data_IF_222132527714
#
_entry.id   IF_222132527714
#
_cell.length_a   1.000
_cell.length_b   1.000
_cell.length_c   1.000
_cell.angle_alpha   90.00
_cell.angle_beta   90.00
_cell.angle_gamma   90.00
#
_symmetry.space_group_name_H-M   'P 1'
#
loop_
_entity.id
_entity.type
_entity.pdbx_description
1 polymer ?
#
# COMPACT_ATOMS: atom_id res chain seq x y z
N UNK A 1 60.71 -17.48 0.05
CA UNK A 1 60.01 -16.60 -0.23
C UNK A 1 58.40 -17.50 0.02
N UNK A 2 58.05 -17.05 1.15
CA UNK A 2 56.45 -17.95 1.46
C UNK A 2 55.58 -16.92 0.50
N UNK A 3 54.42 -17.46 0.05
CA UNK A 3 53.24 -17.09 -0.78
C UNK A 3 52.68 -16.87 0.57
N UNK A 4 51.84 -15.19 0.56
CA UNK A 4 50.39 -14.53 1.16
C UNK A 4 49.76 -15.14 1.16
N UNK A 5 48.81 -15.78 1.82
CA UNK A 5 47.29 -16.51 1.84
C UNK A 5 46.32 -14.82 1.32
N UNK A 6 45.66 -14.78 0.45
CA UNK A 6 44.25 -13.98 0.33
C UNK A 6 43.42 -14.36 1.51
N UNK A 7 43.11 -13.77 2.48
CA UNK A 7 42.23 -13.81 3.48
C UNK A 7 40.61 -13.62 2.85
N UNK A 8 39.87 -14.75 2.66
CA UNK A 8 38.55 -14.50 2.16
C UNK A 8 37.70 -13.62 3.14
N UNK A 9 37.27 -12.84 2.47
CA UNK A 9 35.82 -11.77 3.76
C UNK A 9 35.17 -13.32 3.19
N UNK A 10 34.70 -13.50 4.62
CA UNK A 10 33.69 -14.08 5.13
C UNK A 10 32.53 -12.86 5.21
N UNK A 11 31.41 -13.19 4.20
CA UNK A 11 30.43 -12.39 3.98
C UNK A 11 29.65 -12.46 5.40
N UNK A 12 28.91 -11.00 6.00
CA UNK A 12 28.31 -10.96 7.01
C UNK A 12 26.88 -11.59 7.11
N UNK A 13 26.88 -12.42 7.58
CA UNK A 13 25.41 -13.04 7.10
C UNK A 13 24.29 -11.83 7.45
N UNK A 14 23.85 -11.24 6.80
CA UNK A 14 22.77 -10.05 7.30
C UNK A 14 21.72 -10.79 8.01
N UNK A 15 21.70 -10.43 8.73
CA UNK A 15 20.39 -10.98 9.99
C UNK A 15 18.59 -10.25 9.26
N UNK A 16 18.55 -11.50 8.27
CA UNK A 16 17.37 -11.28 8.33
C UNK A 16 16.11 -11.06 9.26
N UNK A 17 15.55 -10.23 9.66
CA UNK A 17 14.69 -10.33 10.56
C UNK A 17 13.28 -10.85 9.81
N UNK A 18 12.66 -12.00 11.02
CA UNK A 18 11.43 -12.95 10.41
C UNK A 18 10.52 -12.16 9.84
N UNK A 19 10.37 -12.59 8.79
CA UNK A 19 9.10 -12.01 7.92
C UNK A 19 7.84 -12.06 8.63
N UNK A 20 6.99 -10.98 8.77
CA UNK A 20 6.04 -11.34 10.03
C UNK A 20 4.58 -11.91 9.51
N UNK A 21 4.15 -12.91 9.97
CA UNK A 21 3.19 -13.68 9.59
C UNK A 21 1.74 -12.93 9.62
N UNK A 22 1.24 -12.68 8.54
CA UNK A 22 -0.38 -12.07 8.19
C UNK A 22 -1.57 -12.87 8.14
N UNK A 23 -2.14 -12.47 8.80
CA UNK A 23 -3.75 -13.59 8.57
C UNK A 23 -3.97 -12.91 7.69
N UNK A 24 -4.60 -13.92 6.40
CA UNK A 24 -4.85 -13.55 5.22
C UNK A 24 -6.23 -14.61 5.13
N UNK A 25 -7.64 -13.53 4.52
CA UNK A 25 -8.17 -13.94 4.28
C UNK A 25 -8.75 -14.26 2.76
N UNK A 26 -9.28 -15.84 2.42
CA UNK A 26 -9.33 -16.12 1.15
C UNK A 26 -10.85 -16.55 0.54
N UNK A 27 -11.60 -15.89 -0.28
CA UNK A 27 -12.51 -15.48 -0.49
C UNK A 27 -12.74 -15.97 -2.39
N UNK A 28 -13.55 -16.63 -2.85
CA UNK A 28 -14.05 -16.81 -4.26
C UNK A 28 -13.45 -17.84 -4.90
N UNK A 29 -13.62 -18.07 -6.10
CA UNK A 29 -13.01 -18.73 -7.21
C UNK A 29 -12.53 -17.89 -8.36
N UNK A 30 -11.36 -18.48 -9.02
CA UNK A 30 -10.91 -17.70 -10.19
C UNK A 30 -9.50 -17.41 -10.24
N UNK A 31 -8.86 -16.42 -11.02
CA UNK A 31 -8.12 -15.79 -10.99
C UNK A 31 -7.74 -14.46 -9.79
N UNK A 32 -6.54 -15.32 -9.05
CA UNK A 32 -6.03 -14.23 -7.90
C UNK A 32 -6.01 -13.10 -7.65
N UNK A 33 -6.56 -12.18 -7.14
CA UNK A 33 -6.08 -10.67 -6.42
C UNK A 33 -5.98 -10.60 -5.45
N UNK A 34 -4.75 -10.29 -4.86
CA UNK A 34 -4.22 -9.78 -3.73
C UNK A 34 -4.66 -8.70 -3.49
N UNK A 35 -5.31 -8.09 -2.12
CA UNK A 35 -5.83 -6.98 -1.72
C UNK A 35 -4.67 -6.19 -0.50
N UNK A 36 -4.30 -5.42 -0.25
CA UNK A 36 -3.27 -4.94 0.67
C UNK A 36 -3.83 -3.76 0.76
N UNK A 37 -4.32 -3.44 2.16
CA UNK A 37 -5.24 -2.64 2.64
C UNK A 37 -4.29 -1.09 2.90
N UNK A 38 -4.34 0.03 3.28
CA UNK A 38 -4.07 1.01 3.63
C UNK A 38 -3.66 0.74 5.27
N UNK A 39 -3.61 2.09 5.90
CA UNK A 39 -3.68 2.83 7.04
C UNK A 39 -4.90 2.83 7.70
N UNK A 40 -5.20 2.92 8.94
CA UNK A 40 -6.34 3.11 9.69
C UNK A 40 -7.35 2.05 9.98
N UNK A 41 -7.51 1.29 8.81
CA UNK A 41 -8.54 0.35 8.23
C UNK A 41 -7.84 -1.21 7.95
N UNK A 42 -8.25 -2.60 8.37
CA UNK A 42 -8.03 -3.88 8.10
C UNK A 42 -8.26 -3.85 6.66
N UNK A 43 -8.44 -5.18 6.45
CA UNK A 43 -8.30 -5.83 5.34
C UNK A 43 -9.57 -5.86 4.79
N UNK A 44 -10.14 -6.51 5.62
CA UNK A 44 -12.11 -7.02 5.33
C UNK A 44 -13.08 -5.17 5.07
N UNK A 45 -12.49 -4.40 6.60
CA UNK A 45 -13.01 -3.05 6.12
C UNK A 45 -12.73 -2.23 4.58
N UNK A 46 -11.48 -2.66 4.10
CA UNK A 46 -10.90 -1.06 3.07
C UNK A 46 -11.94 -1.99 2.07
N UNK A 47 -11.93 -3.40 1.23
CA UNK A 47 -12.39 -3.76 0.71
C UNK A 47 -13.54 -4.70 0.39
N UNK A 48 -14.11 -4.53 1.55
CA UNK A 48 -15.48 -5.15 1.91
C UNK A 48 -16.68 -4.41 0.79
N UNK A 49 -16.26 -3.61 -0.68
CA UNK A 49 -17.19 -3.29 -1.45
C UNK A 49 -16.78 -4.21 -2.16
N UNK A 50 -15.56 -4.68 -2.66
CA UNK A 50 -15.38 -5.82 -3.43
C UNK A 50 -15.64 -7.25 -3.47
N UNK A 51 -16.01 -7.56 -2.24
CA UNK A 51 -16.70 -8.53 -1.96
C UNK A 51 -17.51 -9.19 -3.12
N UNK A 52 -18.32 -8.40 -3.83
CA UNK A 52 -18.99 -9.32 -5.03
C UNK A 52 -17.82 -9.69 -5.71
N UNK A 53 -16.93 -9.23 -5.84
CA UNK A 53 -16.07 -9.87 -7.16
C UNK A 53 -15.36 -11.13 -7.21
N UNK A 54 -15.76 -12.12 -5.67
CA UNK A 54 -15.21 -13.41 -5.54
C UNK A 54 -16.52 -14.33 -6.12
N UNK A 55 -17.24 -13.59 -6.97
CA UNK A 55 -17.97 -14.56 -7.80
C UNK A 55 -16.81 -15.03 -9.12
N UNK A 56 -16.23 -14.14 -9.38
CA UNK A 56 -14.97 -14.02 -10.35
C UNK A 56 -13.98 -14.34 -10.36
N UNK A 57 -12.74 -13.61 -8.64
CA UNK A 57 -11.68 -13.72 -8.50
C UNK A 57 -11.66 -14.20 -7.56
N UNK A 58 -10.31 -14.70 -7.16
CA UNK A 58 -10.18 -15.40 -5.51
C UNK A 58 -9.50 -14.11 -5.21
N UNK A 59 -10.04 -13.28 -4.09
CA UNK A 59 -9.73 -12.62 -3.53
C UNK A 59 -8.86 -13.25 -2.30
N UNK A 60 -7.89 -12.22 -2.13
CA UNK A 60 -6.18 -13.10 -1.30
C UNK A 60 -6.53 -11.58 -0.41
N UNK A 61 -6.69 -11.62 1.07
CA UNK A 61 -6.76 -10.25 1.47
C UNK A 61 -6.27 -10.10 3.15
N UNK A 62 -4.96 -9.90 2.81
CA UNK A 62 -3.86 -10.24 3.96
C UNK A 62 -4.27 -8.60 5.26
N UNK A 63 -4.31 -8.87 6.37
CA UNK A 63 -4.41 -8.19 7.08
C UNK A 63 -2.90 -7.77 7.91
N UNK A 64 -2.42 -6.16 7.57
CA UNK A 64 -1.17 -5.69 7.59
C UNK A 64 -1.42 -6.55 9.39
N UNK A 65 0.69 -6.26 9.46
CA UNK A 65 0.92 -6.43 11.21
C UNK A 65 0.13 -5.32 11.72
N UNK A 66 -0.51 -5.35 12.83
CA UNK A 66 -0.81 -3.85 13.98
C UNK A 66 -1.72 -4.09 13.98
N UNK A 67 -2.92 -4.84 12.61
CA UNK A 67 -3.95 -4.30 12.15
C UNK A 67 -5.01 -5.66 13.10
N UNK A 68 -5.82 -4.98 13.28
CA UNK A 68 -6.86 -6.61 13.97
C UNK A 68 -7.07 -7.55 12.48
N UNK A 69 -7.35 -9.09 12.66
CA UNK A 69 -6.89 -9.75 14.01
C UNK A 69 -5.81 -9.87 14.12
N UNK A 70 -4.49 -9.53 13.57
CA UNK A 70 -3.29 -9.44 14.04
C UNK A 70 -2.92 -8.39 15.11
N UNK A 71 -2.15 -8.99 16.28
CA UNK A 71 -1.69 -8.24 17.34
C UNK A 71 -0.94 -7.02 17.28
N UNK A 72 -1.12 -6.03 18.20
CA UNK A 72 -1.01 -4.93 17.93
C UNK A 72 1.29 -4.72 17.82
N UNK A 73 1.57 -4.19 17.10
CA UNK A 73 3.07 -3.99 16.65
C UNK A 73 3.74 -2.38 17.56
N UNK A 74 5.14 -2.67 17.91
CA UNK A 74 5.43 -1.27 18.65
C UNK A 74 6.03 -0.24 17.15
N UNK A 75 6.12 -0.91 16.36
CA UNK A 75 6.66 -0.46 14.43
C UNK A 75 5.69 -1.10 13.35
N UNK A 76 5.30 -0.47 12.65
CA UNK A 76 4.99 -0.40 10.92
C UNK A 76 5.62 -0.47 10.48
N UNK A 77 6.87 -1.49 9.60
CA UNK A 77 7.64 -0.65 8.55
C UNK A 77 7.43 -1.79 7.01
N UNK A 78 7.24 -0.59 6.16
CA UNK A 78 6.83 -1.05 4.30
C UNK A 78 7.84 -1.97 3.93
N UNK A 79 9.10 -2.56 4.35
CA UNK A 79 9.87 -3.10 3.56
C UNK A 79 9.81 -4.60 4.21
N UNK A 80 9.55 -4.97 5.74
CA UNK A 80 9.37 -6.39 5.56
C UNK A 80 7.77 -6.81 5.62
N UNK A 81 7.64 -5.56 5.20
CA UNK A 81 5.70 -6.18 4.84
C UNK A 81 5.77 -6.36 2.94
N UNK A 82 6.31 -5.31 2.52
CA UNK A 82 6.41 -5.68 0.75
C UNK A 82 7.41 -7.16 0.83
N UNK A 83 8.50 -7.56 1.56
CA UNK A 83 8.87 -8.70 2.07
C UNK A 83 7.45 -9.97 1.70
N UNK A 84 6.92 -10.09 2.87
CA UNK A 84 5.48 -10.70 3.23
C UNK A 84 5.02 -10.91 2.03
N UNK A 85 4.39 -10.15 1.73
CA UNK A 85 3.59 -9.43 0.60
C UNK A 85 4.13 -10.47 -1.07
N UNK A 86 4.94 -10.21 -1.20
CA UNK A 86 5.95 -10.85 -2.38
C UNK A 86 6.16 -12.48 -2.58
N UNK A 87 6.33 -12.84 -1.15
CA UNK A 87 6.36 -13.97 -0.39
C UNK A 87 4.65 -15.13 -0.52
N UNK A 88 3.84 -13.97 -0.77
CA UNK A 88 2.62 -14.34 -0.53
C UNK A 88 1.84 -14.66 -2.31
N UNK A 89 2.25 -13.53 -3.16
CA UNK A 89 2.45 -13.68 -4.06
C UNK A 89 2.46 -14.72 -5.25
N UNK A 90 1.89 -15.65 -6.14
CA UNK A 90 1.88 -16.25 -7.34
C UNK A 90 2.25 -16.22 -8.30
N UNK A 91 2.52 -16.68 -9.24
CA UNK A 91 3.02 -16.19 -10.96
C UNK A 91 0.91 -16.28 -11.31
N UNK A 92 0.79 -15.22 -11.67
CA UNK A 92 -0.68 -14.89 -12.83
C UNK A 92 -1.40 -13.96 -11.66
N UNK A 93 -0.65 -13.43 -10.42
CA UNK A 93 -1.98 -12.84 -9.57
C UNK A 93 -1.88 -11.50 -10.00
N UNK A 94 -2.93 -10.70 -9.83
CA UNK A 94 -3.19 -9.31 -9.83
C UNK A 94 -3.20 -8.85 -8.47
N UNK A 95 -1.85 -7.85 -8.09
CA UNK A 95 -1.96 -7.38 -7.11
C UNK A 95 -2.45 -5.52 -6.91
N UNK A 96 -3.23 -5.18 -5.99
CA UNK A 96 -3.76 -3.92 -5.60
C UNK A 96 -3.65 -3.90 -4.34
N UNK A 97 -3.06 -2.17 -4.22
CA UNK A 97 -2.58 -1.80 -2.82
C UNK A 97 -2.85 -0.44 -2.77
N UNK A 98 -3.61 0.13 -1.52
CA UNK A 98 -4.35 1.53 -1.11
C UNK A 98 -3.29 1.78 -0.23
N UNK A 99 -3.38 3.39 -0.50
CA UNK A 99 -2.63 4.20 0.14
C UNK A 99 -1.09 3.35 0.81
N UNK A 100 -1.12 3.40 2.09
CA UNK A 100 0.10 2.74 2.60
C UNK A 100 0.51 1.25 1.94
N UNK A 101 -0.74 0.09 1.62
CA UNK A 101 -0.84 -1.07 1.06
C UNK A 101 -0.39 -0.92 -0.29
N UNK A 102 -0.53 0.63 -0.80
CA UNK A 102 0.04 1.11 -1.94
C UNK A 102 1.45 1.00 -2.37
N UNK A 103 1.72 1.79 -1.24
CA UNK A 103 3.60 1.95 -0.82
C UNK A 103 4.37 0.30 -1.13
N UNK A 104 3.56 -0.67 -0.09
CA UNK A 104 4.12 -1.91 -0.17
C UNK A 104 4.00 -2.80 -0.93
N UNK A 105 2.98 -2.82 -2.00
CA UNK A 105 2.65 -3.03 -3.60
C UNK A 105 3.48 -2.76 -4.22
N UNK A 106 4.22 -1.56 -4.16
CA UNK A 106 4.87 -1.13 -5.56
C UNK A 106 6.30 -1.89 -4.99
N UNK A 107 6.97 -2.17 -3.29
CA UNK A 107 8.27 -2.50 -2.96
C UNK A 107 8.08 -4.04 -3.67
N UNK A 108 6.98 -4.65 -3.09
CA UNK A 108 6.62 -5.95 -3.31
C UNK A 108 6.37 -6.59 -5.38
N UNK A 109 6.33 -5.27 -5.74
CA UNK A 109 5.99 -5.58 -7.17
C UNK A 109 7.54 -6.08 -7.74
N UNK A 110 8.15 -5.29 -7.34
CA UNK A 110 9.77 -5.22 -7.61
C UNK A 110 10.26 -6.15 -7.34
N UNK A 111 10.32 -6.76 -6.61
CA UNK A 111 10.74 -8.44 -5.87
C UNK A 111 9.99 -9.61 -6.53
N UNK A 112 9.33 -9.37 -7.10
CA UNK A 112 8.63 -10.77 -7.96
C UNK A 112 8.85 -10.40 -9.46
N UNK A 113 8.47 -11.63 -10.17
CA UNK A 113 8.13 -12.30 -11.40
C UNK A 113 7.28 -12.63 -12.17
N UNK A 114 6.03 -12.19 -12.82
CA UNK A 114 5.06 -12.84 -13.42
C UNK A 114 3.85 -12.53 -12.48
N UNK A 115 3.74 -11.16 -12.26
CA UNK A 115 2.85 -10.54 -11.74
C UNK A 115 1.83 -10.37 -12.91
N UNK A 116 0.19 -10.30 -13.08
CA UNK A 116 -0.40 -10.23 -13.74
C UNK A 116 -0.72 -8.68 -14.05
N UNK A 117 -0.90 -8.06 -13.23
CA UNK A 117 -0.85 -6.65 -13.31
C UNK A 117 -0.78 -6.23 -11.84
N UNK A 118 -0.67 -4.88 -11.69
CA UNK A 118 -0.49 -4.01 -10.74
C UNK A 118 -1.04 -2.63 -10.91
N UNK A 119 -2.04 -2.28 -9.80
CA UNK A 119 -2.94 -1.49 -9.29
C UNK A 119 -2.40 -0.74 -7.93
N UNK A 120 -2.12 0.46 -7.97
CA UNK A 120 -2.05 1.28 -6.68
C UNK A 120 -3.12 2.46 -6.68
N UNK A 121 -3.96 2.52 -5.21
CA UNK A 121 -4.63 3.51 -5.01
C UNK A 121 -4.34 4.36 -4.00
N UNK A 122 -4.37 5.75 -4.56
CA UNK A 122 -3.41 6.68 -4.01
C UNK A 122 -2.46 6.40 -2.96
N UNK A 123 -1.09 6.08 -3.54
CA UNK A 123 -0.41 5.65 -2.61
C UNK A 123 0.70 6.80 -2.39
N UNK A 124 0.94 6.82 -0.64
CA UNK A 124 1.82 8.00 -0.15
C UNK A 124 2.95 8.05 -0.30
N UNK A 125 3.32 7.57 -1.96
CA UNK A 125 5.17 7.07 -1.93
C UNK A 125 5.60 8.57 -2.37
N UNK A 126 5.73 9.53 -1.74
CA UNK A 126 6.21 11.13 -1.35
C UNK A 126 7.51 10.96 -1.61
N UNK A 127 8.39 10.14 -1.27
CA UNK A 127 9.63 10.30 -1.79
C UNK A 127 9.99 10.22 -3.29
N UNK A 128 9.21 9.55 -4.30
CA UNK A 128 9.45 9.56 -5.86
C UNK A 128 8.62 11.26 -5.96
N UNK A 129 8.12 12.17 -5.60
CA UNK A 129 7.71 13.56 -5.50
C UNK A 129 8.25 14.71 -4.87
N UNK A 130 9.35 14.47 -4.27
CA UNK A 130 10.36 15.45 -3.43
C UNK A 130 10.10 16.74 -4.18
N UNK A 131 10.23 17.71 -3.54
CA UNK A 131 10.44 19.00 -3.94
C UNK A 131 9.18 19.28 -5.17
N UNK A 132 7.91 18.70 -4.96
CA UNK A 132 6.64 19.06 -5.09
C UNK A 132 6.13 20.07 -4.12
N UNK A 133 5.33 21.35 -4.36
CA UNK A 133 5.04 22.15 -3.28
C UNK A 133 3.57 20.83 -1.97
N UNK A 134 2.87 20.85 -3.06
CA UNK A 134 1.74 19.78 -2.30
C UNK A 134 2.56 19.10 -1.30
N UNK A 135 3.54 18.28 -1.83
CA UNK A 135 4.13 17.14 -1.12
C UNK A 135 4.68 17.59 0.23
N UNK A 136 5.55 18.83 0.07
CA UNK A 136 6.04 19.47 1.21
C UNK A 136 5.36 20.47 2.10
N UNK A 137 4.66 20.63 1.43
CA UNK A 137 3.77 21.12 2.42
C UNK A 137 2.59 20.12 3.31
N UNK A 138 2.32 19.00 2.76
CA UNK A 138 1.47 17.50 3.25
C UNK A 138 2.79 17.00 4.25
N UNK A 139 3.69 16.57 3.92
CA UNK A 139 5.16 16.54 4.84
C UNK A 139 5.27 17.76 6.14
N UNK A 140 5.14 18.54 6.07
CA UNK A 140 5.65 19.24 7.04
C UNK A 140 4.32 19.35 8.27
N UNK A 141 2.92 19.44 7.77
CA UNK A 141 1.90 19.15 8.37
C UNK A 141 1.74 17.82 9.52
N UNK A 142 2.18 16.91 8.93
CA UNK A 142 2.62 15.37 9.06
C UNK A 142 3.36 15.43 10.39
N UNK A 143 4.34 16.33 10.61
CA UNK A 143 5.01 16.47 11.77
C UNK A 143 4.27 16.60 13.06
N UNK A 144 3.08 17.48 12.76
CA UNK A 144 2.40 17.89 14.02
C UNK A 144 1.42 16.77 14.45
N UNK A 145 1.27 16.27 14.01
CA UNK A 145 0.28 15.02 14.19
C UNK A 145 0.07 14.44 15.80
N UNK A 146 -1.26 14.48 16.09
CA UNK A 146 -1.02 14.39 17.65
C UNK A 146 -0.62 13.37 18.34
N UNK A 147 -0.42 12.60 19.24
CA UNK A 147 0.37 11.22 19.88
C UNK A 147 -1.32 10.67 20.36
N UNK A 148 -2.40 11.09 20.12
CA UNK A 148 -3.41 10.25 20.99
C UNK A 148 -4.58 10.06 19.52
N UNK A 149 -4.57 9.01 19.90
CA UNK A 149 -4.99 7.97 18.43
C UNK A 149 -6.85 8.67 17.63
N UNK A 150 -7.40 9.32 18.73
CA UNK A 150 -9.03 9.80 18.27
C UNK A 150 -8.10 11.23 18.03
N UNK A 151 -7.43 12.22 18.53
CA UNK A 151 -6.74 13.54 17.76
C UNK A 151 -6.24 13.47 16.64
N UNK A 152 -5.26 12.19 16.93
CA UNK A 152 -4.79 11.96 15.24
C UNK A 152 -5.40 11.44 14.27
N UNK A 153 -6.30 10.73 14.27
CA UNK A 153 -7.77 10.72 13.11
C UNK A 153 -8.05 11.68 12.70
N UNK A 154 -8.83 12.97 13.87
CA UNK A 154 -9.36 13.71 13.46
C UNK A 154 -8.52 15.04 12.66
N UNK A 155 -6.86 15.18 12.94
CA UNK A 155 -6.17 15.55 11.98
C UNK A 155 -5.51 14.85 10.80
N UNK A 156 -5.52 13.85 10.86
CA UNK A 156 -4.99 13.23 9.34
C UNK A 156 -6.00 12.95 8.17
N UNK A 157 -6.98 12.37 8.69
CA UNK A 157 -8.34 12.03 8.13
C UNK A 157 -8.40 13.53 6.97
N UNK A 158 -8.44 14.33 7.40
CA UNK A 158 -8.94 15.45 6.39
C UNK A 158 -8.20 15.73 5.57
N UNK A 159 -6.91 15.47 6.26
CA UNK A 159 -5.10 16.24 5.34
C UNK A 159 -5.22 15.02 4.19
N UNK A 160 -5.55 13.91 4.45
CA UNK A 160 -5.71 12.87 3.02
C UNK A 160 -7.04 13.05 2.57
N UNK A 161 -8.15 13.70 2.81
CA UNK A 161 -9.21 13.91 1.96
C UNK A 161 -10.30 12.70 2.69
N UNK A 162 -9.97 12.12 3.42
CA UNK A 162 -11.00 11.01 3.87
C UNK A 162 -12.37 11.95 4.66
N UNK A 163 -13.63 10.78 3.90
CA UNK A 163 -15.01 10.95 4.70
C UNK A 163 -15.26 10.70 5.56
N UNK A 164 -14.51 9.97 6.50
CA UNK A 164 -14.95 9.17 7.41
C UNK A 164 -15.01 10.14 8.63
N UNK A 165 -16.59 10.02 9.34
CA UNK A 165 -16.72 10.83 10.79
C UNK A 165 -16.76 10.04 11.43
N UNK A 166 -16.08 10.68 12.50
CA UNK A 166 -15.84 10.24 13.76
C UNK A 166 -16.57 10.36 15.17
N UNK A 167 -16.96 9.63 15.62
CA UNK A 167 -17.42 9.39 16.83
C UNK A 167 -17.07 10.28 18.04
N UNK A 168 -17.79 10.69 19.14
CA UNK A 168 -17.32 11.07 20.36
C UNK A 168 -16.37 10.02 20.69
N UNK A 169 -16.62 8.79 20.95
CA UNK A 169 -15.72 7.37 21.30
C UNK A 169 -15.83 6.67 19.80
N UNK A 170 -14.00 6.58 19.86
CA UNK A 170 -14.11 5.27 18.38
C UNK A 170 -14.14 4.45 19.01
N UNK A 171 -14.77 3.02 18.15
CA UNK A 171 -15.31 1.64 18.37
C UNK A 171 -13.65 1.27 18.25
N UNK A 172 -13.38 0.31 19.11
CA UNK A 172 -12.12 -0.78 19.29
C UNK A 172 -11.60 -0.98 17.47
N UNK A 173 -12.23 -1.34 16.75
CA UNK A 173 -11.50 -1.74 15.68
C UNK A 173 -10.60 -0.49 14.61
N UNK A 174 -11.68 0.73 15.11
CA UNK A 174 -10.74 1.96 14.40
C UNK A 174 -9.93 2.36 15.45
N UNK A 175 -9.88 2.39 16.48
CA UNK A 175 -8.91 3.10 17.76
C UNK A 175 -7.31 2.07 17.30
N UNK A 176 -7.93 0.47 17.10
CA UNK A 176 -6.84 -0.03 17.01
C UNK A 176 -5.88 0.44 15.64
N UNK A 177 -6.86 0.28 14.66
CA UNK A 177 -6.65 0.43 13.40
C UNK A 177 -5.56 1.95 13.41
N UNK A 178 -6.01 2.80 14.28
CA UNK A 178 -5.59 4.16 14.54
C UNK A 178 -3.79 4.46 15.17
N UNK A 179 -3.84 3.31 16.41
CA UNK A 179 -2.43 2.49 17.00
C UNK A 179 -1.49 2.54 15.87
N UNK A 180 -2.23 1.56 15.09
CA UNK A 180 -1.14 0.80 14.18
C UNK A 180 -0.52 1.89 13.04
N UNK A 181 -1.64 2.64 12.76
CA UNK A 181 -0.99 3.71 11.64
C UNK A 181 0.16 4.95 12.17
N UNK A 182 -0.43 5.26 13.80
CA UNK A 182 0.62 6.45 14.70
C UNK A 182 1.95 5.71 14.64
N UNK A 183 2.27 4.03 14.77
CA UNK A 183 3.55 3.27 14.93
C UNK A 183 4.44 3.17 13.18
N UNK A 184 3.25 3.42 12.37
CA UNK A 184 4.24 3.44 11.34
C UNK A 184 5.40 4.23 10.49
N UNK A 185 6.14 3.37 9.90
CA UNK A 185 7.44 4.13 9.33
C UNK A 185 6.64 5.09 8.19
N UNK A 186 7.08 6.07 8.61
CA UNK A 186 6.82 7.42 7.37
C UNK A 186 6.81 7.16 5.75
N UNK A 187 6.04 6.95 5.08
CA UNK A 187 5.96 6.51 3.51
C UNK A 187 7.11 7.52 3.04
N UNK A 188 7.27 8.60 2.94
CA UNK A 188 7.80 9.10 2.05
C UNK A 188 9.30 8.66 2.52
N UNK A 189 9.58 7.52 3.25
CA UNK A 189 11.18 7.33 3.60
C UNK A 189 11.21 6.03 2.60
N UNK A 190 10.13 5.90 1.77
CA UNK A 190 10.49 4.61 1.33
C UNK A 190 10.95 4.95 -0.40
N UNK A 191 12.10 4.00 -0.49
CA UNK A 191 12.91 4.07 -1.90
C UNK A 191 12.20 3.42 -2.80
N UNK A 192 10.95 3.87 -3.80
CA UNK A 192 10.41 3.09 -4.55
C UNK A 192 11.55 2.98 -6.23
N UNK A 193 11.79 1.24 -6.33
CA UNK A 193 11.98 0.99 -7.04
C UNK A 193 11.64 1.05 -8.42
N UNK A 194 11.90 2.34 -8.91
CA UNK A 194 11.34 3.34 -10.01
C UNK A 194 11.24 2.36 -11.41
N UNK A 195 12.93 2.26 -11.81
CA UNK A 195 13.52 1.85 -13.12
C UNK A 195 13.45 0.47 -13.08
N UNK A 196 13.13 -0.68 -12.14
CA UNK A 196 12.88 -2.07 -12.28
C UNK A 196 11.32 -2.06 -12.42
N UNK A 197 10.44 -1.37 -11.98
CA UNK A 197 9.02 -1.34 -12.37
C UNK A 197 8.67 -0.71 -13.51
N UNK A 198 9.76 -0.26 -13.87
CA UNK A 198 9.53 0.56 -15.23
C UNK A 198 9.76 -0.42 -16.59
N UNK A 199 10.48 -1.30 -16.02
CA UNK A 199 11.00 -2.65 -17.26
C UNK A 199 10.48 -3.78 -16.62
N UNK A 200 9.51 -3.98 -15.70
CA UNK A 200 8.52 -4.89 -15.81
C UNK A 200 7.40 -4.86 -16.16
N UNK A 201 7.13 -6.55 -17.04
CA UNK A 201 6.44 -6.34 -18.31
C UNK A 201 4.92 -6.36 -18.10
N UNK A 202 4.39 -6.77 -16.70
CA UNK A 202 2.84 -6.39 -16.40
C UNK A 202 2.66 -4.68 -16.21
N UNK A 203 0.94 -4.83 -16.56
CA UNK A 203 -0.10 -3.67 -17.04
C UNK A 203 0.44 -3.09 -15.52
N UNK A 204 0.34 -1.82 -15.73
CA UNK A 204 0.32 -0.94 -13.89
C UNK A 204 -0.89 0.13 -14.32
N UNK A 205 -1.66 0.18 -13.01
CA UNK A 205 -2.97 1.50 -13.18
C UNK A 205 -2.56 1.86 -11.47
N UNK A 206 -2.17 3.80 -11.79
CA UNK A 206 -2.27 4.38 -10.86
C UNK A 206 -3.87 5.07 -11.05
N UNK A 207 -4.70 4.90 -9.89
CA UNK A 207 -6.10 5.49 -9.29
C UNK A 207 -5.81 6.50 -8.48
N UNK A 208 -6.71 7.75 -8.78
CA UNK A 208 -6.86 8.72 -7.78
C UNK A 208 -8.25 9.61 -7.22
N UNK A 209 -9.10 10.09 -6.65
CA UNK A 209 -9.94 10.68 -6.00
C UNK A 209 -10.44 12.17 -6.90
N UNK A 210 -9.12 12.57 -7.65
CA UNK A 210 -9.04 13.77 -8.03
C UNK A 210 -9.27 15.03 -7.19
N UNK A 211 -9.15 14.61 -5.84
CA UNK A 211 -9.53 15.80 -4.53
C UNK A 211 -8.25 16.35 -4.03
N UNK A 212 -7.19 16.01 -3.81
CA UNK A 212 -5.75 16.21 -3.46
C UNK A 212 -4.52 16.43 -3.74
N UNK A 213 -3.91 17.46 -4.16
CA UNK A 213 -3.06 17.70 -5.43
C UNK A 213 -1.41 16.80 -4.41
N UNK A 214 -1.56 16.42 -3.24
CA UNK A 214 -0.72 16.06 -2.91
C UNK A 214 0.25 13.85 -3.76
N UNK A 215 -1.14 13.32 -4.52
CA UNK A 215 -1.83 12.26 -4.69
C UNK A 215 -1.51 12.17 -6.06
N UNK A 216 -1.94 13.27 -6.37
CA UNK A 216 -2.12 13.69 -7.95
C UNK A 216 -0.52 13.78 -8.42
N UNK A 217 0.36 14.53 -7.55
CA UNK A 217 1.35 14.46 -7.71
C UNK A 217 2.73 13.22 -7.59
N UNK A 218 1.96 12.48 -6.69
CA UNK A 218 2.80 10.86 -7.08
C UNK A 218 2.01 10.32 -8.20
N UNK A 219 0.92 9.73 -7.96
CA UNK A 219 0.60 9.42 -9.85
C UNK A 219 1.06 10.49 -10.73
N UNK A 220 1.29 11.44 -10.85
CA UNK A 220 1.88 12.37 -12.01
C UNK A 220 3.05 11.58 -12.21
N UNK A 221 4.14 11.44 -11.60
CA UNK A 221 5.44 10.38 -11.68
C UNK A 221 5.52 9.13 -11.68
N UNK A 222 4.32 8.30 -11.08
CA UNK A 222 4.39 6.91 -11.32
C UNK A 222 3.83 6.26 -12.88
N UNK A 223 2.69 7.55 -13.01
CA UNK A 223 2.32 7.46 -14.63
C UNK A 223 3.27 7.71 -15.50
N UNK A 224 4.16 8.88 -15.50
CA UNK A 224 5.10 9.22 -15.99
C UNK A 224 6.76 7.76 -16.49
N UNK A 225 6.86 7.41 -14.63
CA UNK A 225 8.21 6.60 -15.32
C UNK A 225 7.63 5.30 -15.52
N UNK A 226 6.62 4.93 -14.55
CA UNK A 226 6.52 3.06 -14.98
C UNK A 226 5.56 3.17 -16.11
N UNK A 227 5.25 4.05 -17.08
CA UNK A 227 4.42 3.54 -18.07
C UNK A 227 2.93 3.78 -17.64
N UNK A 228 2.17 3.67 -16.57
CA UNK A 228 1.41 3.43 -15.94
C UNK A 228 -0.14 3.88 -16.59
N UNK A 229 -1.09 3.29 -16.67
CA UNK A 229 -2.56 4.19 -16.98
C UNK A 229 -2.94 4.93 -15.49
N UNK A 230 -3.70 6.09 -16.24
CA UNK A 230 -4.16 6.61 -14.96
C UNK A 230 -6.06 6.65 -14.71
N UNK A 231 -6.70 6.24 -13.86
CA UNK A 231 -7.77 6.50 -13.37
C UNK A 231 -8.03 7.79 -12.43
N UNK A 232 -9.14 8.28 -12.52
CA UNK A 232 -9.70 8.77 -11.38
C UNK A 232 -11.29 8.97 -11.14
N UNK A 233 -11.37 8.28 -9.57
CA UNK A 233 -13.13 8.04 -9.30
C UNK A 233 -13.25 9.28 -8.88
N UNK A 234 -14.37 10.29 -9.56
CA UNK A 234 -14.66 11.20 -8.94
C UNK A 234 -15.39 11.32 -7.69
N UNK A 235 -15.15 12.28 -6.67
CA UNK A 235 -15.87 11.92 -5.28
C UNK A 235 -15.76 10.65 -4.67
N UNK A 236 -14.65 10.48 -4.89
CA UNK A 236 -14.00 9.43 -4.35
C UNK A 236 -13.25 9.29 -2.84
N UNK A 237 -12.57 11.04 -2.65
CA UNK A 237 -11.78 10.95 -1.96
C UNK A 237 -10.81 10.37 -1.62
N UNK A 238 -9.75 10.26 -0.70
CA UNK A 238 -9.02 9.14 -0.35
C UNK A 238 -9.63 7.41 -0.01
N UNK A 239 -10.54 7.62 0.65
CA UNK A 239 -11.50 6.29 0.34
C UNK A 239 -11.75 5.78 -0.72
N UNK A 240 -10.98 5.41 -2.00
CA UNK A 240 -11.19 4.91 -3.46
C UNK A 240 -11.59 3.37 -3.11
N UNK A 241 -10.91 2.13 -2.40
CA UNK A 241 -11.44 1.17 -2.26
C UNK A 241 -13.17 0.79 -1.93
N UNK A 242 -14.20 2.29 -1.64
CA UNK A 242 -15.07 1.79 -1.35
C UNK A 242 -16.34 2.56 -2.38
N UNK A 243 -15.56 3.56 -3.13
CA UNK A 243 -16.26 4.72 -4.29
C UNK A 243 -16.91 3.53 -5.21
N UNK A 244 -18.37 4.71 -5.36
CA UNK A 244 -19.65 3.93 -6.28
C UNK A 244 -17.98 4.15 -7.78
N UNK A 245 -18.78 2.64 -8.27
CA UNK A 245 -17.43 2.82 -9.85
C UNK A 245 -16.10 2.30 -9.57
N UNK A 246 -15.49 2.29 -8.26
CA UNK A 246 -14.06 1.56 -8.68
C UNK A 246 -14.39 0.22 -8.86
N UNK A 247 -15.29 -1.01 -8.35
CA UNK A 247 -15.03 -1.96 -9.10
C UNK A 247 -15.52 -2.46 -10.34
N UNK A 248 -15.57 -1.12 -10.68
CA UNK A 248 -15.94 -1.12 -12.35
C UNK A 248 -14.72 -1.03 -12.80
N UNK A 249 -13.85 0.09 -12.55
CA UNK A 249 -12.84 0.80 -13.26
C UNK A 249 -11.69 -0.47 -12.89
N UNK A 250 -11.91 -1.03 -11.41
CA UNK A 250 -10.60 -2.34 -11.42
C UNK A 250 -11.41 -3.46 -12.58
N UNK A 251 -12.21 -3.94 -12.57
CA UNK A 251 -12.66 -5.41 -12.99
C UNK A 251 -12.33 -4.89 -14.27
N UNK A 252 -12.32 -3.85 -15.23
CA UNK A 252 -11.75 -3.20 -16.85
C UNK A 252 -10.61 -3.37 -16.84
N UNK A 253 -9.83 -3.20 -16.08
CA UNK A 253 -8.40 -3.19 -15.56
C UNK A 253 -7.58 -4.90 -16.02
N UNK A 254 -8.24 -5.38 -14.58
CA UNK A 254 -7.64 -6.63 -14.78
C UNK A 254 -8.16 -7.42 -15.88
N UNK A 255 -9.03 -7.31 -16.40
CA UNK A 255 -9.53 -8.51 -17.40
C UNK A 255 -9.06 -7.83 -19.18
N UNK A 256 -8.05 -6.42 -18.87
CA UNK A 256 -6.95 -6.26 -19.85
C UNK A 256 -5.75 -6.76 -20.18
N UNK A 257 -5.07 -7.19 -18.58
CA UNK A 257 -4.08 -7.49 -18.05
C UNK A 257 -3.68 -8.86 -19.25
#
# INVERSE_FOLDING_TARGET
MPAEGCAGFAGAAVYRAPVPAFHVETIGTGPRVVLVHGSVGNGSATWESLRPLADRYTLVIPDRPGYPPNPPVDRGDFEPQAEAIAELLEPGDHLVGHSYGGVISLLAAAQTDGLRSLTVNEPPAFGVARGNPAVEEFLAKMRDAPGEPREYLAYFLPLVGSSLKLSDSLPAPLEAGARAAMVERSPHEAEIPLDELAVARFPKLVVTGGHNPVFDAVADVLEQRLGAQRAVVPGAGHSIPRAPGYGETLVRFLESA
#
